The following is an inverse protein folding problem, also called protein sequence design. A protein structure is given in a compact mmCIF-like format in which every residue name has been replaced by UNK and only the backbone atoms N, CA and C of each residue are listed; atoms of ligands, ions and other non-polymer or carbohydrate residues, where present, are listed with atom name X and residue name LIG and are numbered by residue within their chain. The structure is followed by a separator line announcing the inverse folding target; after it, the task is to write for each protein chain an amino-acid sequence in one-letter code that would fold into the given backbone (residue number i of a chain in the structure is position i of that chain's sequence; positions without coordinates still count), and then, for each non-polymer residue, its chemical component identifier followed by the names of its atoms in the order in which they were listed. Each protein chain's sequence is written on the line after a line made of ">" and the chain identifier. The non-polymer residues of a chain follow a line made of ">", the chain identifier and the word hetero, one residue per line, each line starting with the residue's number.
data_IF_640389624065
#
_entry.id   IF_640389624065
#
_cell.length_a   1.000
_cell.length_b   1.000
_cell.length_c   1.000
_cell.angle_alpha   90.00
_cell.angle_beta   90.00
_cell.angle_gamma   90.00
#
_symmetry.space_group_name_H-M   'P 1'
#
loop_
_entity.id
_entity.type
_entity.pdbx_description
1 polymer ?
#
# COMPACT_ATOMS: atom_id res chain seq x y z
N UNK A 1 22.41 -8.83 -13.47
CA UNK A 1 22.57 -8.58 -12.33
C UNK A 1 22.30 -6.90 -11.92
N UNK A 2 22.10 -5.78 -12.83
CA UNK A 2 21.69 -4.79 -12.90
C UNK A 2 20.13 -4.74 -12.03
N UNK A 3 19.02 -5.81 -12.59
CA UNK A 3 17.61 -5.55 -12.48
C UNK A 3 18.02 -6.41 -10.73
N UNK A 4 18.71 -7.35 -10.39
CA UNK A 4 18.68 -7.70 -8.83
C UNK A 4 19.04 -6.55 -7.97
N UNK A 5 20.23 -5.76 -8.32
CA UNK A 5 20.68 -4.40 -7.04
C UNK A 5 19.34 -3.53 -7.15
N UNK A 6 18.73 -3.18 -8.84
CA UNK A 6 17.62 -2.22 -8.56
C UNK A 6 16.47 -2.94 -7.34
N UNK A 7 16.24 -4.15 -8.08
CA UNK A 7 15.16 -4.82 -6.47
C UNK A 7 15.62 -4.30 -5.61
N UNK A 8 16.55 -4.50 -5.03
CA UNK A 8 16.95 -4.56 -3.67
C UNK A 8 16.81 -3.23 -3.24
N UNK A 9 17.13 -2.20 -3.64
CA UNK A 9 17.11 -0.71 -3.54
C UNK A 9 15.86 -0.23 -3.64
N UNK A 10 14.93 -0.74 -4.83
CA UNK A 10 13.55 -0.49 -4.00
C UNK A 10 12.78 -1.20 -2.90
N UNK A 11 12.90 -2.10 -2.34
CA UNK A 11 12.90 -2.71 -1.67
C UNK A 11 13.52 -2.28 -0.02
N UNK A 12 14.98 -2.03 -0.18
CA UNK A 12 14.96 -1.02 1.19
C UNK A 12 14.54 -0.07 1.18
N UNK A 13 14.19 0.69 0.17
CA UNK A 13 13.98 2.05 -0.01
C UNK A 13 12.20 2.02 1.09
N UNK A 14 11.08 0.82 0.22
CA UNK A 14 10.19 0.75 0.77
C UNK A 14 10.09 0.61 2.02
N UNK A 15 11.13 -0.54 2.57
CA UNK A 15 10.97 -1.10 4.01
C UNK A 15 11.49 -0.04 5.19
N UNK A 16 12.15 1.00 4.86
CA UNK A 16 12.57 2.36 5.16
C UNK A 16 11.70 3.28 5.21
N UNK A 17 10.32 3.44 4.45
CA UNK A 17 9.21 3.88 4.51
C UNK A 17 8.64 3.89 6.16
N UNK A 18 7.46 4.90 5.99
CA UNK A 18 6.38 4.60 7.21
C UNK A 18 5.41 3.39 6.59
N UNK A 19 5.15 3.12 5.83
CA UNK A 19 4.12 2.36 4.83
C UNK A 19 4.33 1.23 5.56
N UNK A 20 5.85 0.93 5.50
CA UNK A 20 6.47 -0.77 5.77
C UNK A 20 6.00 -1.14 7.06
N UNK A 21 5.65 -0.16 7.97
CA UNK A 21 5.54 0.18 9.50
C UNK A 21 4.46 -1.41 9.23
N UNK A 22 3.33 -1.35 8.67
CA UNK A 22 2.19 -2.48 8.88
C UNK A 22 2.23 -3.40 8.67
N UNK A 23 3.79 -3.81 8.08
CA UNK A 23 4.37 -5.09 8.11
C UNK A 23 4.85 -6.10 9.11
N UNK A 24 4.95 -4.79 10.36
CA UNK A 24 5.53 -5.34 11.77
C UNK A 24 4.32 -6.11 12.57
N UNK A 25 2.96 -5.97 12.07
CA UNK A 25 1.80 -6.59 12.19
C UNK A 25 1.46 -7.94 11.60
N UNK A 26 1.40 -9.39 12.17
CA UNK A 26 1.30 -10.73 12.02
C UNK A 26 0.33 -10.83 10.92
N UNK A 27 -0.92 -10.05 11.35
CA UNK A 27 -2.16 -10.05 10.61
C UNK A 27 -2.39 -9.39 9.30
N UNK A 28 -1.23 -8.31 9.60
CA UNK A 28 -1.68 -8.07 7.77
C UNK A 28 -0.64 -8.72 7.01
N UNK A 29 0.36 -9.49 7.14
CA UNK A 29 1.47 -10.14 6.49
C UNK A 29 0.41 -11.48 5.97
N UNK A 30 0.14 -12.11 7.41
CA UNK A 30 -1.16 -12.83 6.37
C UNK A 30 -2.03 -12.65 5.86
N UNK A 31 -2.39 -11.79 5.72
CA UNK A 31 -3.69 -11.19 4.63
C UNK A 31 -3.11 -10.77 3.45
N UNK A 32 -1.61 -10.66 3.23
CA UNK A 32 -0.94 -10.01 1.82
C UNK A 32 -1.13 -10.92 0.92
N UNK A 33 -0.39 -12.46 2.14
CA UNK A 33 -0.46 -13.53 1.56
C UNK A 33 -1.67 -14.15 0.74
N UNK A 34 -2.74 -14.47 1.57
CA UNK A 34 -3.57 -14.84 1.69
C UNK A 34 -4.14 -14.38 0.51
N UNK A 35 -4.63 -13.23 0.46
CA UNK A 35 -5.27 -12.47 -0.80
C UNK A 35 -4.84 -11.86 -2.15
N UNK A 36 -2.90 -12.01 -2.27
CA UNK A 36 -2.39 -12.91 -3.40
C UNK A 36 -2.54 -14.10 -4.08
N UNK A 37 -2.44 -15.00 -2.91
CA UNK A 37 -3.12 -16.10 -3.61
C UNK A 37 -4.64 -16.41 -4.42
N UNK A 38 -5.00 -15.43 -3.48
CA UNK A 38 -6.58 -15.69 -4.25
C UNK A 38 -6.75 -14.65 -5.31
N UNK A 39 -6.42 -13.79 -5.76
CA UNK A 39 -6.51 -13.02 -6.52
C UNK A 39 -5.49 -12.95 -7.93
N UNK A 40 -4.41 -13.59 -7.76
CA UNK A 40 -3.73 -13.92 -8.17
C UNK A 40 -2.79 -15.45 -9.02
N UNK A 41 -3.25 -16.47 -8.12
CA UNK A 41 -3.01 -17.73 -7.88
C UNK A 41 -4.26 -18.59 -8.38
N UNK A 42 -5.88 -17.68 -8.07
CA UNK A 42 -7.13 -18.46 -8.07
C UNK A 42 -7.43 -19.33 -7.39
N UNK A 43 -6.79 -19.53 -5.88
CA UNK A 43 -7.39 -19.95 -5.18
C UNK A 43 -8.06 -19.49 -4.56
N UNK A 44 -9.43 -20.10 -4.48
CA UNK A 44 -11.13 -19.85 -3.93
C UNK A 44 -10.36 -19.87 -2.38
N UNK A 45 -10.79 -18.85 -1.62
CA UNK A 45 -10.71 -18.66 -0.37
C UNK A 45 -12.04 -18.03 0.38
N UNK A 46 -13.20 -18.84 1.01
CA UNK A 46 -14.38 -18.90 1.54
C UNK A 46 -14.58 -16.98 2.50
N UNK A 47 -13.13 -16.81 2.93
CA UNK A 47 -13.59 -15.77 3.61
C UNK A 47 -13.11 -14.20 3.06
N UNK A 48 -12.96 -14.19 1.65
CA UNK A 48 -12.79 -12.72 0.65
C UNK A 48 -13.82 -11.83 0.64
N UNK A 49 -14.66 -12.10 1.78
CA UNK A 49 -15.81 -11.03 1.94
C UNK A 49 -15.90 -10.48 4.18
N UNK A 50 -16.03 -9.63 4.26
CA UNK A 50 -16.02 -9.05 5.40
C UNK A 50 -15.13 -8.02 6.26
N UNK A 51 -14.90 -7.68 7.23
CA UNK A 51 -13.89 -6.56 7.52
C UNK A 51 -12.80 -6.58 7.55
N UNK A 52 -12.06 -8.22 7.35
CA UNK A 52 -10.83 -8.14 7.34
C UNK A 52 -10.41 -7.72 6.14
N UNK A 53 -10.94 -7.81 5.15
CA UNK A 53 -11.12 -7.59 3.57
C UNK A 53 -10.74 -5.73 3.62
N UNK A 54 -11.64 -5.16 4.64
CA UNK A 54 -11.39 -3.83 4.13
C UNK A 54 -10.60 -3.60 5.05
N UNK A 55 -10.19 -3.93 6.31
CA UNK A 55 -9.04 -3.24 7.47
C UNK A 55 -7.88 -3.46 6.44
N UNK A 56 -7.72 -5.02 5.42
CA UNK A 56 -6.62 -5.24 4.89
C UNK A 56 -6.55 -3.90 4.00
N UNK A 57 -7.19 -3.88 2.79
CA UNK A 57 -7.57 -2.42 1.82
C UNK A 57 -7.37 -1.13 2.28
N UNK A 58 -8.02 -0.71 3.62
CA UNK A 58 -7.28 0.53 3.68
C UNK A 58 -5.48 0.37 4.41
N UNK A 59 -5.44 -0.54 4.96
CA UNK A 59 -4.20 -0.63 4.80
C UNK A 59 -3.28 -0.67 3.88
N UNK A 60 -3.53 -1.37 3.11
CA UNK A 60 -2.75 -1.41 1.70
C UNK A 60 -3.07 -0.50 1.06
N UNK A 61 -3.98 0.05 0.77
CA UNK A 61 -4.34 2.22 0.33
C UNK A 61 -3.76 3.01 1.06
N UNK A 62 -3.34 2.88 2.25
CA UNK A 62 -3.13 3.75 3.27
C UNK A 62 -2.65 5.33 2.90
N UNK A 63 -1.17 5.07 1.61
CA UNK A 63 -0.70 6.11 1.34
C UNK A 63 -2.03 7.21 0.36
N UNK A 64 -2.81 6.56 -0.71
CA UNK A 64 -3.54 6.85 -1.32
C UNK A 64 -4.57 7.69 -0.53
N UNK A 65 -5.36 6.97 0.58
CA UNK A 65 -6.13 7.44 1.31
C UNK A 65 -5.83 8.80 2.08
N UNK A 66 -4.29 9.04 2.43
CA UNK A 66 -3.92 10.20 2.84
C UNK A 66 -3.67 11.45 2.17
N UNK A 67 -3.66 11.10 1.00
CA UNK A 67 -3.65 12.19 -0.61
C UNK A 67 -5.26 13.47 0.39
N UNK A 68 -4.86 14.19 0.16
CA UNK A 68 -6.29 15.30 0.27
C UNK A 68 -6.61 15.54 1.90
N UNK A 69 -6.06 14.27 3.07
CA UNK A 69 -6.34 15.16 4.07
C UNK A 69 -6.02 16.37 4.43
N UNK A 70 -6.75 17.20 5.57
CA UNK A 70 -6.52 18.67 5.63
C UNK A 70 -6.63 19.66 4.63
N UNK A 71 -6.81 18.84 3.41
CA UNK A 71 -7.80 20.11 2.31
C UNK A 71 -8.97 20.77 2.41
N UNK A 72 -9.04 22.33 2.20
CA UNK A 72 -10.14 22.74 2.61
C UNK A 72 -11.21 22.52 1.35
N UNK A 73 -12.41 22.40 1.53
CA UNK A 73 -13.62 22.17 1.03
C UNK A 73 -14.02 23.98 0.29
N UNK A 74 -14.96 23.72 -0.68
CA UNK A 74 -15.45 25.33 -0.89
C UNK A 74 -16.07 25.79 -0.13
N UNK A 75 -17.27 25.37 1.05
CA UNK A 75 -17.88 25.82 2.13
C UNK A 75 -16.92 26.18 2.89
N UNK A 76 -15.71 25.79 3.01
CA UNK A 76 -14.52 26.04 4.42
C UNK A 76 -14.69 25.21 5.14
N UNK A 77 -15.55 23.94 4.93
CA UNK A 77 -15.19 22.66 5.43
C UNK A 77 -13.56 21.91 5.55
N UNK A 78 -12.63 21.28 6.74
CA UNK A 78 -11.78 20.67 6.29
C UNK A 78 -11.83 19.05 6.14
N UNK A 79 -11.13 18.40 5.24
CA UNK A 79 -11.30 16.84 4.99
C UNK A 79 -10.19 16.45 6.43
N UNK A 80 -10.74 15.47 7.27
CA UNK A 80 -10.03 15.31 8.39
C UNK A 80 -10.19 13.57 8.13
N UNK A 81 -10.25 12.89 7.70
CA UNK A 81 -10.19 11.46 7.50
C UNK A 81 -10.87 10.74 6.08
N UNK A 82 -10.50 9.72 5.22
CA UNK A 82 -10.96 8.64 4.54
C UNK A 82 -10.75 7.56 5.05
N UNK A 83 -12.03 6.49 4.44
CA UNK A 83 -11.61 5.12 5.20
C UNK A 83 -12.46 4.45 3.65
N UNK A 84 -12.32 3.28 3.14
CA UNK A 84 -12.51 2.46 2.24
C UNK A 84 -14.15 1.52 2.68
N UNK A 85 -15.52 2.09 1.97
CA UNK A 85 -16.32 1.21 2.42
C UNK A 85 -16.94 0.34 1.76
N UNK A 86 -16.25 0.18 0.21
CA UNK A 86 -16.55 -0.43 -0.52
C UNK A 86 -15.87 -0.69 -1.42
N UNK A 87 -15.49 -1.54 -2.09
CA UNK A 87 -14.99 -2.35 -3.48
C UNK A 87 -15.53 -2.95 -4.31
N UNK A 88 -15.69 -2.77 -5.51
CA UNK A 88 -16.08 -3.85 -6.93
C UNK A 88 -15.48 -3.76 -7.92
N UNK A 89 -15.59 -4.82 -8.75
CA UNK A 89 -14.83 -4.95 -10.18
C UNK A 89 -15.53 -3.75 -11.24
N UNK A 90 -14.82 -3.27 -12.05
CA UNK A 90 -15.63 -2.26 -13.18
C UNK A 90 -14.67 -2.13 -14.59
N UNK A 91 -14.52 -3.60 -15.25
CA UNK A 91 -14.13 -4.52 -16.44
C UNK A 91 -12.48 -4.81 -15.73
N UNK A 92 -11.67 -3.98 -16.57
CA UNK A 92 -10.53 -4.11 -16.07
C UNK A 92 -9.59 -3.37 -14.78
N UNK A 93 -11.13 -2.55 -13.50
CA UNK A 93 -10.69 -2.12 -12.81
C UNK A 93 -11.13 -1.98 -11.78
N UNK A 94 -10.30 -1.95 -10.46
CA UNK A 94 -11.01 -2.48 -9.12
C UNK A 94 -11.39 -1.38 -9.20
N UNK A 95 -12.81 -0.78 -8.14
CA UNK A 95 -13.47 0.56 -8.01
C UNK A 95 -13.50 0.84 -6.49
N UNK A 96 -13.27 1.52 -5.41
CA UNK A 96 -12.67 1.89 -4.31
C UNK A 96 -13.56 2.64 -3.88
N UNK A 97 -15.11 2.37 -2.92
CA UNK A 97 -15.98 3.37 -2.52
C UNK A 97 -15.32 3.89 -1.33
N UNK A 98 -15.01 5.27 -1.21
CA UNK A 98 -14.48 5.92 0.13
C UNK A 98 -15.59 6.77 0.67
N UNK A 99 -15.84 6.48 2.25
CA UNK A 99 -16.30 7.55 3.41
C UNK A 99 -15.58 8.65 3.52
N UNK A 100 -15.89 9.76 3.56
CA UNK A 100 -14.84 10.73 4.06
C UNK A 100 -15.32 11.86 4.95
N UNK A 101 -14.53 11.71 6.18
CA UNK A 101 -15.58 12.79 7.10
C UNK A 101 -14.27 14.04 6.60
N UNK A 102 -15.47 15.08 6.65
CA UNK A 102 -15.19 16.74 6.97
C UNK A 102 -15.29 17.30 8.22
N UNK A 103 -14.39 18.42 8.69
CA UNK A 103 -14.99 19.06 9.97
C UNK A 103 -15.68 20.33 9.26
N UNK A 104 -16.59 21.18 9.56
CA UNK A 104 -16.86 22.19 9.22
C UNK A 104 -16.18 23.31 9.99
N UNK A 105 -16.14 24.89 9.61
CA UNK A 105 -15.30 25.78 10.49
C UNK A 105 -16.33 26.00 12.11
N UNK A 106 -17.16 25.60 12.11
CA UNK A 106 -18.05 25.80 13.55
C UNK A 106 -17.16 24.23 14.45
N UNK A 107 -16.26 23.66 13.99
CA UNK A 107 -15.72 22.50 14.19
C UNK A 107 -16.93 21.14 14.36
N UNK A 108 -18.35 21.06 13.45
CA UNK A 108 -18.79 20.42 13.28
C UNK A 108 -18.58 19.14 12.30
N UNK A 109 -18.52 17.87 12.96
CA UNK A 109 -18.11 16.65 11.34
C UNK A 109 -19.21 16.14 10.68
N UNK A 110 -19.32 15.79 9.66
CA UNK A 110 -20.16 15.58 9.44
C UNK A 110 -19.41 14.27 8.03
N UNK A 111 -19.91 13.18 7.79
CA UNK A 111 -19.30 12.38 6.95
C UNK A 111 -20.58 12.39 5.34
N UNK A 112 -19.68 12.85 4.07
CA UNK A 112 -19.87 13.47 3.20
C UNK A 112 -19.24 11.88 1.91
N UNK A 113 -20.18 11.47 1.16
CA UNK A 113 -19.20 10.78 0.05
C UNK A 113 -18.48 12.18 -1.25
N UNK A 114 -17.73 12.27 -0.74
CA UNK A 114 -16.75 13.42 -1.68
C UNK A 114 -16.14 12.57 -3.28
N UNK A 115 -16.00 13.14 -4.44
CA UNK A 115 -15.37 12.67 -5.29
C UNK A 115 -13.90 12.84 -5.04
N UNK A 116 -13.52 11.61 -5.34
CA UNK A 116 -11.48 11.22 -4.90
C UNK A 116 -11.21 12.94 -5.73
N UNK A 117 -10.24 13.66 -5.31
CA UNK A 117 -9.69 14.74 -5.76
C UNK A 117 -9.10 14.63 -7.56
N UNK A 118 -9.53 15.42 -8.37
CA UNK A 118 -9.78 15.65 -10.09
C UNK A 118 -8.10 14.65 -10.20
N UNK A 119 -8.06 14.02 -11.54
CA UNK A 119 -8.68 13.93 -12.74
C UNK A 119 -10.14 13.82 -12.88
N UNK A 120 -10.82 14.14 -12.12
CA UNK A 120 -12.55 13.71 -12.17
C UNK A 120 -13.31 13.82 -13.35
N UNK A 121 -14.59 12.84 -13.65
CA UNK A 121 -15.42 13.43 -14.13
C UNK A 121 -16.80 12.96 -13.45
N UNK A 122 -17.32 14.20 -13.06
CA UNK A 122 -18.68 14.67 -12.53
C UNK A 122 -20.04 14.07 -13.06
N UNK A 123 -21.21 13.89 -12.73
CA UNK A 123 -21.65 14.88 -11.14
C UNK A 123 -22.64 14.10 -10.43
N UNK A 124 -22.64 14.94 -9.39
CA UNK A 124 -23.36 14.26 -8.05
C UNK A 124 -23.06 13.34 -7.03
N UNK A 125 -22.31 13.01 -6.02
CA UNK A 125 -21.89 12.95 -5.06
C UNK A 125 -20.90 12.30 -4.75
N UNK A 126 -20.76 10.48 -5.54
CA UNK A 126 -19.75 9.68 -5.28
C UNK A 126 -18.62 9.93 -6.43
N UNK A 127 -17.58 10.19 -6.09
CA UNK A 127 -16.43 9.75 -7.01
C UNK A 127 -15.12 8.32 -6.32
N UNK A 128 -15.51 7.35 -6.70
CA UNK A 128 -14.44 6.10 -6.30
C UNK A 128 -12.94 6.42 -6.82
N UNK A 129 -12.10 5.62 -6.14
CA UNK A 129 -10.61 5.27 -6.49
C UNK A 129 -10.64 4.44 -7.43
N UNK A 130 -10.59 4.25 -8.21
CA UNK A 130 -10.75 3.63 -9.56
C UNK A 130 -8.68 2.92 -9.95
N UNK A 131 -8.55 1.78 -9.31
CA UNK A 131 -7.35 1.19 -9.61
C UNK A 131 -7.03 -0.10 -10.99
N UNK A 132 -6.25 0.41 -11.76
CA UNK A 132 -6.10 -0.67 -13.11
C UNK A 132 -6.38 -2.21 -12.10
N UNK A 133 -6.85 -3.19 -12.59
CA UNK A 133 -6.48 -4.16 -11.85
C UNK A 133 -5.13 -4.92 -11.87
N UNK A 134 -4.27 -5.20 -13.30
CA UNK A 134 -2.79 -5.04 -12.69
C UNK A 134 -2.16 -4.57 -11.92
N UNK A 135 -2.69 -3.17 -11.68
CA UNK A 135 -1.61 -2.71 -10.54
C UNK A 135 -1.94 -2.84 -9.14
N UNK A 136 -3.25 -3.36 -8.76
CA UNK A 136 -4.20 -4.30 -7.66
C UNK A 136 -3.33 -5.52 -7.39
N UNK A 137 -3.02 -6.60 -8.49
CA UNK A 137 -2.37 -7.51 -8.85
C UNK A 137 -0.99 -7.81 -8.50
N UNK A 138 -0.36 -6.29 -9.22
CA UNK A 138 1.14 -6.34 -8.84
C UNK A 138 1.75 -5.90 -7.33
N UNK A 139 0.73 -4.81 -6.44
CA UNK A 139 0.59 -4.84 -5.25
C UNK A 139 0.83 -6.02 -4.13
N UNK A 140 -0.52 -6.51 -4.22
CA UNK A 140 -0.37 -7.59 -3.27
C UNK A 140 0.45 -8.61 -4.06
N UNK A 141 1.09 -8.72 -4.82
CA UNK A 141 2.00 -9.88 -4.97
C UNK A 141 3.34 -9.27 -4.40
N UNK A 142 3.84 -7.77 -4.59
CA UNK A 142 4.68 -7.41 -3.46
C UNK A 142 4.42 -7.10 -1.94
N UNK A 143 3.20 -7.20 -1.90
CA UNK A 143 2.94 -7.15 -0.11
C UNK A 143 3.30 -8.60 0.02
N UNK A 144 3.00 -9.72 -0.86
CA UNK A 144 3.00 -10.87 -0.33
C UNK A 144 4.46 -11.12 -0.27
N UNK A 145 5.23 -11.08 -1.23
CA UNK A 145 6.63 -10.89 -1.50
C UNK A 145 7.18 -10.31 -0.28
N UNK A 146 7.36 -9.30 0.28
CA UNK A 146 7.57 -8.38 0.98
C UNK A 146 7.59 -9.08 2.83
N UNK A 147 5.98 -9.88 2.96
CA UNK A 147 5.73 -10.81 3.80
C UNK A 147 6.48 -11.91 3.98
N UNK A 148 6.88 -12.43 3.09
CA UNK A 148 7.51 -13.59 3.06
C UNK A 148 8.56 -13.81 3.77
N UNK A 149 9.95 -12.83 2.94
CA UNK A 149 11.02 -12.22 2.95
C UNK A 149 11.10 -11.85 4.51
N UNK A 150 10.15 -10.74 5.20
CA UNK A 150 10.34 -10.48 6.37
C UNK A 150 9.70 -11.34 7.38
N UNK A 151 9.35 -12.69 7.29
CA UNK A 151 9.40 -13.66 7.90
C UNK A 151 10.62 -14.57 7.94
N UNK A 152 10.94 -14.91 6.82
CA UNK A 152 12.13 -15.84 6.65
C UNK A 152 13.50 -15.28 6.92
N UNK A 153 13.42 -13.53 7.50
CA UNK A 153 14.55 -12.94 8.10
C UNK A 153 14.15 -12.99 9.24
N UNK A 154 13.19 -13.24 10.04
CA UNK A 154 12.93 -13.15 10.98
C UNK A 154 12.38 -11.74 11.58
N UNK A 155 12.16 -10.79 10.71
CA UNK A 155 11.61 -9.81 10.92
C UNK A 155 11.94 -8.19 10.18
N UNK A 156 10.70 -7.39 10.06
CA UNK A 156 11.12 -6.38 9.09
C UNK A 156 12.90 -5.54 9.04
N UNK A 157 13.33 -5.19 10.60
CA UNK A 157 14.52 -4.85 10.23
C UNK A 157 15.84 -5.57 9.83
N UNK A 158 15.78 -7.09 10.13
CA UNK A 158 16.91 -7.92 9.52
C UNK A 158 16.76 -8.43 7.99
N UNK A 159 15.84 -8.27 7.67
CA UNK A 159 15.38 -8.20 5.98
C UNK A 159 15.87 -6.48 5.35
N UNK A 160 15.84 -5.71 6.10
CA UNK A 160 16.07 -4.03 5.62
C UNK A 160 17.19 -4.01 5.97
N UNK A 161 18.06 -4.89 6.43
CA UNK A 161 19.70 -4.83 6.68
C UNK A 161 20.28 -6.04 5.83
N UNK A 162 19.57 -7.23 5.61
CA UNK A 162 20.09 -7.95 3.94
C UNK A 162 19.68 -7.08 2.56
N UNK A 163 18.49 -6.49 2.36
CA UNK A 163 18.26 -5.88 1.33
C UNK A 163 19.76 -4.30 1.00
N UNK A 164 19.81 -3.45 2.44
CA UNK A 164 20.86 -2.61 2.15
C UNK A 164 22.45 -3.06 1.86
N UNK A 165 22.74 -4.54 2.53
CA UNK A 165 24.04 -5.07 2.03
C UNK A 165 24.14 -5.20 0.85
N UNK A 166 22.63 -5.67 0.07
CA UNK A 166 23.08 -6.17 -1.61
C UNK A 166 22.87 -5.44 -1.81
N UNK A 167 22.69 -4.11 -1.63
CA UNK A 167 22.79 -3.18 -2.31
C UNK A 167 24.13 -2.04 -2.75
N UNK A 168 25.16 -2.73 -1.36
CA UNK A 168 26.59 -1.89 -1.39
C UNK A 168 27.24 -2.38 -2.53
N UNK A 169 27.56 -1.78 -3.24
CA UNK A 169 28.55 -2.06 -4.24
C UNK A 169 29.86 -3.20 -3.76
N UNK A 170 30.12 -4.48 -4.10
CA UNK A 170 30.63 -5.13 -3.70
C UNK A 170 32.27 -4.32 -3.77
N UNK A 171 33.05 -3.45 -3.14
CA UNK A 171 34.68 -3.36 -3.25
C UNK A 171 35.43 -4.16 -3.51
N UNK A 172 35.79 -4.06 -4.73
CA UNK A 172 37.09 -5.31 -4.87
C UNK A 172 38.26 -5.01 -3.78
N UNK A 173 38.09 -5.87 -2.72
CA UNK A 173 39.62 -6.00 -2.28
C UNK A 173 40.34 -5.81 -3.08
N UNK A 174 40.69 -5.14 -3.60
CA UNK A 174 42.27 -5.04 -4.26
C UNK A 174 42.88 -6.03 -3.67
N UNK A 175 43.74 -6.97 -4.52
CA UNK A 175 44.90 -7.77 -3.53
C UNK A 175 46.27 -6.78 -3.19
N UNK A 176 45.90 -7.29 -1.72
CA UNK A 176 46.86 -6.44 -1.01
C UNK A 176 48.39 -7.26 -1.56
N UNK A 177 49.08 -6.14 -2.45
CA UNK A 177 50.45 -6.42 -2.87
C UNK A 177 50.89 -6.10 -1.71
N UNK A 178 51.68 -7.30 -1.18
CA UNK A 178 52.96 -6.99 -0.48
C UNK A 178 54.30 -6.12 -0.96
N UNK A 179 54.02 -5.05 -0.67
CA UNK A 179 56.14 -4.56 -0.96
C UNK A 179 56.80 -4.54 0.06
N UNK A 180 57.82 -5.68 -0.21
CA UNK A 180 59.23 -6.19 1.16
C UNK A 180 59.59 -4.95 1.15
#
# INVERSE_FOLDING_TARGET
>A
MQQRHDTARIGAEFLAGDFAAQFDDPAFRRAATRFDAAINDGREHAELGGPALYDFANRLFARELRRGLGERLRDGSRICSKRLVAAYLDDDAVVLELDIRARRPDGSEYDYRAPVTRGRTSADTDEVLRIPLQRLRDRLRGAAMLAAGIEQAGGREPLLAQLRRATQPMGLRGPQGAAR
#
